data_IF_779517162361
#
_entry.id   IF_779517162361
#
_cell.length_a   1.000
_cell.length_b   1.000
_cell.length_c   1.000
_cell.angle_alpha   90.00
_cell.angle_beta   90.00
_cell.angle_gamma   90.00
#
_symmetry.space_group_name_H-M   'P 1'
#
loop_
_entity.id
_entity.type
_entity.pdbx_description
1 polymer ?
#
# COMPACT_ATOMS: atom_id res chain seq x y z
N UNK A 1 13.66 21.25 -4.01
CA UNK A 1 12.90 19.92 -3.11
C UNK A 1 13.16 20.89 -1.84
N UNK A 2 13.99 21.03 -1.33
CA UNK A 2 14.46 21.95 0.37
C UNK A 2 13.31 22.73 0.68
N UNK A 3 13.19 23.99 -0.53
CA UNK A 3 12.81 25.55 -0.11
C UNK A 3 11.38 24.78 -0.07
N UNK A 4 10.33 23.82 -0.77
CA UNK A 4 9.50 23.79 -1.13
C UNK A 4 8.78 23.13 0.73
N UNK A 5 9.72 22.42 1.24
CA UNK A 5 9.27 21.95 2.72
C UNK A 5 9.39 23.13 3.75
N UNK A 6 10.51 23.61 3.31
CA UNK A 6 11.07 24.64 4.37
C UNK A 6 9.94 26.12 4.31
N UNK A 7 9.37 26.32 3.05
CA UNK A 7 8.37 27.29 2.56
C UNK A 7 7.09 26.42 3.54
N UNK A 8 6.62 25.52 3.18
CA UNK A 8 5.70 24.99 3.97
C UNK A 8 5.66 25.18 5.63
N UNK A 9 6.83 24.80 6.13
CA UNK A 9 7.01 24.92 7.36
C UNK A 9 7.01 26.51 7.64
N UNK A 10 7.32 27.49 7.06
CA UNK A 10 7.62 28.92 7.32
C UNK A 10 5.88 29.02 7.54
N UNK A 11 5.63 28.87 6.33
CA UNK A 11 3.61 29.20 6.28
C UNK A 11 3.00 28.81 7.54
N UNK A 12 3.28 27.24 8.26
CA UNK A 12 2.75 26.73 9.21
C UNK A 12 3.09 27.25 10.45
N UNK A 13 3.77 27.75 10.52
CA UNK A 13 4.79 28.46 11.49
C UNK A 13 3.63 29.96 12.18
N UNK A 14 3.61 30.48 10.78
CA UNK A 14 3.22 31.86 11.21
C UNK A 14 1.21 31.71 11.69
N UNK A 15 0.71 30.38 11.30
CA UNK A 15 -0.68 29.98 11.05
C UNK A 15 -0.29 29.66 12.65
N UNK A 16 0.42 28.27 12.96
CA UNK A 16 0.14 27.69 14.52
C UNK A 16 1.57 27.91 15.32
N UNK A 17 1.82 29.50 15.67
CA UNK A 17 3.03 29.61 15.99
C UNK A 17 3.37 29.01 17.57
N UNK A 18 2.74 28.33 17.97
CA UNK A 18 2.63 27.86 19.62
C UNK A 18 3.40 26.11 19.12
N UNK A 19 3.13 25.89 18.04
CA UNK A 19 3.60 24.12 17.55
C UNK A 19 4.66 23.88 17.54
N UNK A 20 5.47 22.80 17.99
CA UNK A 20 7.03 22.31 17.83
C UNK A 20 7.04 22.17 16.37
N UNK A 21 8.47 22.85 16.60
CA UNK A 21 8.74 23.08 14.49
C UNK A 21 8.91 21.18 14.19
N UNK A 22 9.30 20.59 15.04
CA UNK A 22 8.90 18.59 14.90
C UNK A 22 7.69 18.80 14.23
N UNK A 23 6.43 18.87 15.05
CA UNK A 23 5.28 18.52 14.21
C UNK A 23 5.06 19.32 13.14
N UNK A 24 5.41 20.30 12.89
CA UNK A 24 5.54 20.89 11.87
C UNK A 24 5.86 20.80 10.53
N UNK A 25 7.40 20.04 10.72
CA UNK A 25 8.29 19.16 9.90
C UNK A 25 7.58 17.97 9.02
N UNK A 26 6.38 17.11 10.42
CA UNK A 26 5.73 16.03 9.97
C UNK A 26 4.51 16.25 8.76
N UNK A 27 3.41 17.67 8.90
CA UNK A 27 3.06 18.53 8.25
C UNK A 27 3.26 18.60 6.62
N UNK A 28 4.60 19.33 7.07
CA UNK A 28 5.28 19.68 6.08
C UNK A 28 5.24 18.68 4.80
N UNK A 29 6.31 17.23 5.55
CA UNK A 29 6.78 15.94 4.77
C UNK A 29 5.42 15.81 4.13
N UNK A 30 4.14 15.07 4.78
CA UNK A 30 3.21 15.08 4.30
C UNK A 30 2.41 15.94 3.21
N UNK A 31 2.01 16.97 3.45
CA UNK A 31 1.97 17.68 2.29
C UNK A 31 2.80 17.74 1.23
N UNK A 32 4.04 17.90 1.51
CA UNK A 32 5.17 17.54 -0.12
C UNK A 32 4.57 16.55 -0.42
N UNK A 33 4.44 15.22 -0.12
CA UNK A 33 4.55 13.67 -0.52
C UNK A 33 3.43 13.32 -1.39
N UNK A 34 2.45 14.23 -0.68
CA UNK A 34 0.64 14.26 -1.58
C UNK A 34 0.72 15.10 -2.33
N UNK A 35 1.75 16.57 -2.74
CA UNK A 35 1.45 17.25 -3.33
C UNK A 35 1.56 17.02 -5.24
N UNK A 36 1.00 17.80 -6.18
CA UNK A 36 1.24 17.56 -7.54
C UNK A 36 2.80 18.32 -7.80
N UNK A 37 3.57 17.21 -8.19
CA UNK A 37 4.93 17.64 -8.56
C UNK A 37 4.65 18.61 -10.06
N UNK A 38 4.88 19.85 -9.92
CA UNK A 38 4.29 20.37 -11.76
C UNK A 38 5.23 20.05 -12.91
N UNK A 39 5.81 19.29 -13.21
CA UNK A 39 7.18 18.76 -13.85
C UNK A 39 6.39 17.36 -14.47
N UNK A 40 5.95 16.94 -13.76
CA UNK A 40 5.76 15.07 -13.42
C UNK A 40 3.99 14.95 -13.55
N UNK A 41 3.41 15.91 -13.13
CA UNK A 41 2.01 15.74 -12.85
C UNK A 41 1.40 14.67 -11.90
N UNK A 42 2.82 14.01 -11.12
CA UNK A 42 2.35 13.00 -10.19
C UNK A 42 3.18 13.51 -8.86
N UNK A 43 2.60 13.45 -7.62
CA UNK A 43 2.69 13.38 -6.30
C UNK A 43 4.51 12.52 -6.36
N UNK A 44 5.15 12.94 -5.72
CA UNK A 44 6.52 12.28 -4.90
C UNK A 44 6.33 11.10 -4.67
N UNK A 45 5.20 11.04 -3.94
CA UNK A 45 4.80 9.38 -3.24
C UNK A 45 4.30 8.54 -4.49
N UNK A 46 3.76 8.58 -5.33
CA UNK A 46 3.27 7.96 -6.81
C UNK A 46 4.53 7.67 -7.59
N UNK A 47 5.53 8.90 -7.47
CA UNK A 47 6.60 8.35 -7.79
C UNK A 47 7.70 7.18 -7.49
N UNK A 48 7.83 7.25 -6.28
CA UNK A 48 8.37 6.33 -5.72
C UNK A 48 7.57 4.92 -5.08
N UNK A 49 6.45 4.68 -5.26
CA UNK A 49 5.93 3.55 -4.63
C UNK A 49 4.89 2.77 -6.01
N UNK A 50 4.93 3.57 -7.23
CA UNK A 50 4.27 3.48 -8.91
C UNK A 50 2.74 3.86 -8.45
N UNK A 51 2.22 4.10 -9.55
CA UNK A 51 0.63 3.86 -9.55
C UNK A 51 -0.60 3.56 -8.68
N UNK A 52 -0.24 3.69 -7.26
CA UNK A 52 -1.34 3.27 -6.68
C UNK A 52 -2.33 3.83 -7.13
N UNK A 53 -3.64 3.23 -6.99
CA UNK A 53 -4.75 4.40 -6.97
C UNK A 53 -5.27 4.40 -5.74
N UNK A 54 -4.15 5.34 -5.04
CA UNK A 54 -4.35 5.92 -3.56
C UNK A 54 -4.82 7.25 -3.84
N UNK A 55 -5.98 7.41 -3.71
CA UNK A 55 -7.01 8.91 -3.49
C UNK A 55 -5.84 9.51 -2.19
N UNK A 56 -5.41 10.80 -2.90
CA UNK A 56 -4.39 11.44 -1.80
C UNK A 56 -5.59 12.09 -0.77
N UNK A 57 -4.95 11.81 0.56
CA UNK A 57 -5.67 11.72 1.73
C UNK A 57 -6.23 13.25 2.33
N UNK A 58 -5.97 14.35 1.37
CA UNK A 58 -5.98 15.57 0.76
C UNK A 58 -7.10 16.16 0.12
N UNK A 59 -7.56 15.10 -0.58
CA UNK A 59 -8.82 15.31 -1.32
C UNK A 59 -10.23 14.96 -1.00
N UNK A 60 -10.55 14.96 0.43
CA UNK A 60 -11.29 13.98 0.74
C UNK A 60 -12.35 14.83 1.90
N UNK A 61 -13.55 14.99 1.49
CA UNK A 61 -14.08 16.02 2.32
C UNK A 61 -14.58 15.10 3.62
N UNK A 62 -14.01 15.98 4.96
CA UNK A 62 -14.23 15.05 6.44
C UNK A 62 -15.23 14.21 6.72
N UNK A 63 -16.41 14.42 6.37
CA UNK A 63 -17.56 13.83 6.66
C UNK A 63 -17.24 12.18 5.65
N UNK A 64 -16.65 12.11 4.36
CA UNK A 64 -16.36 11.25 3.88
C UNK A 64 -15.17 10.73 3.96
N UNK A 65 -13.96 11.24 4.71
CA UNK A 65 -12.73 10.52 4.90
C UNK A 65 -13.15 9.19 5.85
N UNK A 66 -13.75 8.87 6.63
CA UNK A 66 -14.02 7.89 7.94
C UNK A 66 -14.30 7.06 7.09
N UNK A 67 -15.49 7.10 6.90
CA UNK A 67 -16.84 6.09 6.06
C UNK A 67 -15.86 5.26 4.97
N UNK A 68 -15.73 6.60 4.01
CA UNK A 68 -14.85 5.58 2.65
C UNK A 68 -13.61 5.38 2.72
N UNK A 69 -12.67 5.61 4.21
CA UNK A 69 -11.40 4.79 4.41
C UNK A 69 -11.98 3.49 5.02
N UNK A 70 -12.66 3.56 5.61
CA UNK A 70 -13.51 2.05 6.28
C UNK A 70 -13.96 1.25 5.28
N UNK A 71 -14.39 1.53 3.87
CA UNK A 71 -14.69 1.12 2.52
C UNK A 71 -13.79 0.61 1.96
N UNK A 72 -12.64 1.21 1.64
CA UNK A 72 -11.21 1.16 0.97
C UNK A 72 -10.64 0.05 1.58
N UNK A 73 -10.54 0.25 3.08
CA UNK A 73 -9.63 -0.88 3.86
C UNK A 73 -10.57 -2.23 4.14
N UNK A 74 -11.82 -2.49 4.21
CA UNK A 74 -12.33 -3.29 3.76
C UNK A 74 -12.22 -4.09 2.47
N UNK A 75 -12.25 -3.46 0.97
CA UNK A 75 -12.14 -3.97 0.23
C UNK A 75 -10.44 -4.53 -0.02
N UNK A 76 -9.74 -3.54 0.53
CA UNK A 76 -8.19 -4.00 0.60
C UNK A 76 -8.03 -5.12 1.20
N UNK A 77 -8.15 -5.57 2.30
CA UNK A 77 -8.16 -6.53 3.18
C UNK A 77 -8.73 -7.76 2.82
N UNK A 78 -10.15 -7.60 1.62
CA UNK A 78 -10.80 -8.40 0.78
C UNK A 78 -9.78 -9.08 -0.17
N UNK A 79 -8.98 -8.19 -0.78
CA UNK A 79 -8.04 -8.30 -1.75
C UNK A 79 -6.56 -9.08 -1.36
N UNK A 80 -6.29 -8.63 -0.31
CA UNK A 80 -5.06 -9.67 0.60
C UNK A 80 -5.54 -10.89 0.68
N UNK A 81 -6.71 -11.41 1.76
CA UNK A 81 -7.10 -12.53 1.92
C UNK A 81 -7.16 -13.37 0.95
N UNK A 82 -7.93 -12.65 -0.34
CA UNK A 82 -7.77 -13.37 -1.67
C UNK A 82 -7.14 -14.08 -1.98
N UNK A 83 -5.85 -12.99 -1.85
CA UNK A 83 -4.74 -13.59 -2.40
C UNK A 83 -3.69 -14.41 -1.68
N UNK A 84 -3.99 -14.19 -0.10
CA UNK A 84 -3.18 -14.86 1.14
C UNK A 84 -3.99 -16.55 1.06
N UNK A 85 -5.26 -16.48 0.27
CA UNK A 85 -6.23 -18.26 0.20
C UNK A 85 -5.48 -18.42 -1.03
N UNK A 86 -5.51 -17.92 -2.42
CA UNK A 86 -5.19 -18.59 -3.50
C UNK A 86 -3.92 -19.00 -3.52
N UNK A 87 -3.03 -17.76 -3.26
CA UNK A 87 -1.15 -18.55 -2.72
C UNK A 87 -1.18 -19.54 -1.49
N UNK A 88 -2.15 -19.78 -0.29
CA UNK A 88 -1.96 -21.38 0.37
C UNK A 88 -2.79 -22.75 -0.18
N UNK A 89 -3.62 -22.41 -1.47
CA UNK A 89 -4.81 -23.21 -1.63
C UNK A 89 -3.73 -23.99 -3.20
N UNK A 90 -2.71 -22.86 -4.04
CA UNK A 90 -2.41 -23.37 -4.30
C UNK A 90 -0.85 -24.08 -4.54
N UNK A 91 -0.35 -23.61 -3.37
CA UNK A 91 0.87 -24.43 -2.77
C UNK A 91 0.06 -25.82 -2.56
N UNK A 92 -0.80 -26.01 -0.92
CA UNK A 92 -1.95 -27.06 -1.35
C UNK A 92 -1.55 -28.14 -2.14
N UNK A 93 -2.28 -27.62 -3.03
CA UNK A 93 -2.73 -28.17 -4.94
C UNK A 93 -1.23 -29.08 -5.25
N UNK A 94 -0.36 -28.15 -5.11
CA UNK A 94 1.01 -28.62 -5.76
C UNK A 94 1.72 -29.63 -5.11
N UNK A 95 1.65 -29.29 -3.36
CA UNK A 95 2.31 -30.51 -2.98
C UNK A 95 1.41 -31.60 -2.49
N UNK A 96 0.09 -31.90 -2.80
CA UNK A 96 -1.10 -33.09 -2.88
C UNK A 96 -0.27 -33.79 -4.36
N UNK A 97 -0.27 -33.06 -5.36
CA UNK A 97 0.14 -33.72 -6.80
C UNK A 97 1.61 -34.38 -6.53
N UNK A 98 2.71 -33.94 -6.18
CA UNK A 98 3.73 -34.00 -5.43
C UNK A 98 3.73 -35.68 -5.03
N UNK A 99 2.42 -35.20 -4.06
CA UNK A 99 2.51 -36.83 -3.03
C UNK A 99 1.89 -37.73 -4.07
N UNK A 100 1.04 -37.93 -5.24
CA UNK A 100 0.54 -38.48 -5.64
C UNK A 100 1.37 -38.91 -6.58
N UNK A 101 1.99 -38.14 -7.53
CA UNK A 101 3.26 -38.34 -8.46
C UNK A 101 4.14 -39.40 -7.71
N UNK A 102 4.54 -39.18 -6.40
CA UNK A 102 5.47 -40.16 -5.65
C UNK A 102 5.05 -41.44 -5.04
N UNK A 103 3.48 -41.67 -4.68
CA UNK A 103 2.94 -42.55 -4.60
C UNK A 103 2.67 -43.27 -6.05
N UNK A 104 2.33 -42.77 -7.36
CA UNK A 104 2.12 -43.76 -8.30
C UNK A 104 3.13 -44.06 -9.03
N UNK A 105 3.89 -43.61 -8.65
CA UNK A 105 5.86 -43.89 -9.00
C UNK A 105 6.31 -45.18 -7.99
N UNK A 106 6.06 -45.62 -6.48
CA UNK A 106 6.20 -46.52 -5.95
C UNK A 106 5.13 -47.96 -6.51
N UNK A 107 4.16 -47.44 -6.83
CA UNK A 107 2.85 -48.81 -7.15
C UNK A 107 3.52 -49.37 -8.48
N UNK A 108 4.49 -47.97 -9.57
CA UNK A 108 4.65 -49.16 -10.58
C UNK A 108 5.96 -49.75 -10.22
N UNK A 109 6.82 -49.65 -9.33
CA UNK A 109 7.66 -50.32 -9.46
C UNK A 109 7.65 -51.53 -8.68
N UNK A 110 6.44 -51.86 -8.10
CA UNK A 110 6.47 -53.11 -6.80
C UNK A 110 5.25 -53.79 -8.20
N UNK A 111 4.87 -53.39 -9.15
CA UNK A 111 4.07 -54.98 -10.03
C UNK A 111 5.19 -55.06 -11.22
N UNK A 112 6.12 -54.72 -10.79
CA UNK A 112 7.75 -54.93 -12.49
C UNK A 112 8.31 -55.81 -11.83
N UNK A 113 8.34 -56.18 -10.13
CA UNK A 113 9.14 -57.10 -9.45
C UNK A 113 8.38 -58.49 -9.47
#
# INVERSE_FOLDING_TARGET
>A
FHSSIIESIRVLKEEKPNTPIVQLMDYAVLAYNNSIHSSTGYTPFQILRGRLDLKNPFERNENERITQYIQDHATSLDIITDFIHNKLTKTQKQNLERANRCKKREIKVDVNK
#
